data_IF_199492135063
#
_entry.id   IF_199492135063
#
_cell.length_a   1.000
_cell.length_b   1.000
_cell.length_c   1.000
_cell.angle_alpha   90.00
_cell.angle_beta   90.00
_cell.angle_gamma   90.00
#
_symmetry.space_group_name_H-M   'P 1'
#
loop_
_entity.id
_entity.type
_entity.pdbx_description
1 polymer ?
#
# COMPACT_ATOMS: atom_id res chain seq x y z
N UNK A 1 -14.02 8.49 -8.08
CA UNK A 1 -14.61 8.67 -7.13
C UNK A 1 -13.82 7.11 -5.56
N UNK A 2 -14.23 5.96 -6.24
CA UNK A 2 -13.61 4.72 -6.16
C UNK A 2 -12.16 4.45 -5.34
N UNK A 3 -11.80 5.03 -6.46
CA UNK A 3 -10.35 5.13 -6.57
C UNK A 3 -9.29 6.53 -6.15
N UNK A 4 -10.23 7.31 -6.30
CA UNK A 4 -9.65 8.56 -4.93
C UNK A 4 -9.85 7.78 -3.50
N UNK A 5 -10.68 7.21 -3.22
CA UNK A 5 -10.92 6.51 -2.00
C UNK A 5 -9.87 5.59 -1.40
N UNK A 6 -9.47 4.64 -2.34
CA UNK A 6 -8.22 4.21 -1.89
C UNK A 6 -7.19 4.63 -2.16
N UNK A 7 -7.12 5.72 -2.88
CA UNK A 7 -6.11 6.20 -2.89
C UNK A 7 -5.35 7.00 -1.21
N UNK A 8 -6.85 7.71 -0.82
CA UNK A 8 -6.69 8.20 0.42
C UNK A 8 -6.53 7.49 1.75
N UNK A 9 -7.38 6.02 1.17
CA UNK A 9 -7.28 5.20 2.27
C UNK A 9 -6.03 4.62 2.56
N UNK A 10 -5.03 3.87 1.97
CA UNK A 10 -4.08 3.57 1.39
C UNK A 10 -2.92 4.35 1.93
N UNK A 11 -3.25 6.01 1.86
CA UNK A 11 -2.13 7.06 2.27
C UNK A 11 -2.44 6.92 4.02
N UNK A 12 -3.55 7.08 4.32
CA UNK A 12 -3.96 7.51 5.98
C UNK A 12 -3.13 6.37 6.43
N UNK A 13 -3.55 4.39 6.24
CA UNK A 13 -3.30 3.66 7.04
C UNK A 13 -1.88 3.69 6.82
N UNK A 14 -1.05 4.05 5.23
CA UNK A 14 0.41 4.14 5.68
C UNK A 14 1.07 4.79 6.50
N UNK A 15 0.25 6.20 6.80
CA UNK A 15 1.11 6.65 7.66
C UNK A 15 1.09 5.93 9.64
N UNK A 16 0.35 5.38 9.92
CA UNK A 16 0.21 4.68 10.86
C UNK A 16 0.94 3.12 10.90
N UNK A 17 1.30 2.50 9.73
CA UNK A 17 1.44 1.39 9.52
C UNK A 17 3.23 1.49 10.40
N UNK A 18 3.44 0.59 11.45
CA UNK A 18 5.05 0.14 11.72
C UNK A 18 5.83 -0.72 10.80
N UNK A 19 5.27 -2.00 10.02
CA UNK A 19 5.85 -2.84 9.24
C UNK A 19 6.39 -2.67 7.97
N UNK A 20 7.72 -2.51 7.77
CA UNK A 20 8.18 -1.71 6.47
C UNK A 20 7.37 -2.57 5.23
N UNK A 21 7.65 -3.62 5.19
CA UNK A 21 6.62 -4.18 4.39
C UNK A 21 5.47 -3.83 3.71
N UNK A 22 4.56 -3.51 5.04
CA UNK A 22 3.16 -3.06 4.45
C UNK A 22 3.00 -1.65 4.37
N UNK A 23 4.05 -1.08 4.99
CA UNK A 23 4.04 0.72 3.97
C UNK A 23 4.52 0.90 2.52
N UNK A 24 5.36 -0.19 2.07
CA UNK A 24 5.50 -0.29 1.09
C UNK A 24 4.58 -1.05 0.44
N UNK A 25 3.85 -2.23 0.65
CA UNK A 25 2.37 -2.44 0.22
C UNK A 25 1.06 -1.86 0.01
N UNK A 26 0.82 -0.71 1.53
CA UNK A 26 0.21 0.36 1.22
C UNK A 26 0.28 1.96 0.18
N UNK A 27 1.66 1.71 -0.31
CA UNK A 27 2.15 3.08 -0.84
C UNK A 27 2.13 1.83 -2.75
N UNK A 28 1.80 0.56 -2.49
CA UNK A 28 1.73 0.51 -4.16
C UNK A 28 0.01 0.61 -3.97
N UNK A 29 -0.91 0.25 -3.31
CA UNK A 29 -2.16 0.48 -3.30
C UNK A 29 -2.82 1.63 -3.75
N UNK A 30 -1.56 2.85 -3.29
CA UNK A 30 -2.22 4.32 -3.24
C UNK A 30 -1.80 4.24 -5.25
N UNK A 31 -0.60 3.92 -5.33
CA UNK A 31 -0.86 4.22 -6.71
C UNK A 31 -1.09 3.47 -7.63
N UNK A 32 -1.82 2.25 -7.22
CA UNK A 32 -2.52 1.99 -8.32
C UNK A 32 -4.27 2.89 -8.07
N UNK A 33 -4.11 2.99 -6.70
CA UNK A 33 -5.35 3.87 -6.83
C UNK A 33 -5.49 5.17 -7.73
N UNK A 34 -4.66 5.92 -8.06
CA UNK A 34 -3.84 7.04 -9.14
C UNK A 34 -3.90 6.19 -10.22
N UNK A 35 -3.61 5.11 -10.72
CA UNK A 35 -3.86 4.50 -12.11
C UNK A 35 -5.08 4.13 -12.50
N UNK A 36 -5.70 3.74 -12.12
CA UNK A 36 -7.25 3.21 -11.69
C UNK A 36 -8.29 4.70 -11.70
N UNK A 37 -7.82 5.35 -11.22
CA UNK A 37 -8.79 6.95 -11.50
C UNK A 37 -8.13 7.84 -13.12
N UNK A 38 -6.96 7.78 -13.21
CA UNK A 38 -6.71 8.23 -14.69
C UNK A 38 -7.22 7.68 -15.72
N UNK A 39 -7.02 5.95 -15.72
CA UNK A 39 -7.66 5.24 -16.51
C UNK A 39 -9.07 5.48 -16.60
N UNK A 40 -10.12 5.66 -15.74
CA UNK A 40 -11.34 6.45 -15.78
C UNK A 40 -11.56 7.25 -16.22
N UNK A 41 -11.06 8.37 -16.18
CA UNK A 41 -10.85 9.74 -17.09
C UNK A 41 -10.48 9.68 -18.55
N UNK A 42 -9.86 7.85 -18.95
CA UNK A 42 -9.89 8.13 -20.20
C UNK A 42 -8.44 8.10 -21.24
N UNK A 43 -7.83 8.35 -20.01
CA UNK A 43 -6.20 8.45 -20.36
C UNK A 43 -5.42 7.21 -19.92
N UNK A 44 -5.84 6.25 -21.00
CA UNK A 44 -4.71 4.93 -20.77
C UNK A 44 -3.46 4.84 -21.25
N UNK A 45 -2.76 5.76 -22.08
CA UNK A 45 -1.52 5.71 -22.29
C UNK A 45 -0.60 5.91 -20.70
N UNK A 46 -1.11 6.82 -20.37
CA UNK A 46 -0.79 7.89 -19.25
C UNK A 46 -0.50 6.69 -18.05
N UNK A 47 -2.28 6.43 -17.50
CA UNK A 47 -2.08 4.86 -16.45
C UNK A 47 -1.01 4.26 -16.73
N UNK A 48 -0.69 3.38 -18.40
CA UNK A 48 0.47 2.41 -18.57
C UNK A 48 1.21 2.91 -18.69
N UNK A 49 2.13 4.64 -19.05
CA UNK A 49 3.48 4.71 -18.36
C UNK A 49 3.32 5.18 -17.07
N UNK A 50 2.69 5.17 -16.34
CA UNK A 50 3.15 5.30 -14.76
C UNK A 50 2.79 3.85 -14.55
N UNK A 51 2.29 2.95 -14.60
CA UNK A 51 2.38 1.50 -14.40
C UNK A 51 3.86 1.37 -14.69
N UNK A 52 4.75 1.19 -15.77
CA UNK A 52 5.80 0.64 -16.09
C UNK A 52 6.82 1.38 -15.37
N UNK A 53 6.45 2.94 -15.40
CA UNK A 53 7.35 3.76 -14.12
C UNK A 53 7.88 3.59 -12.72
N UNK A 54 6.41 3.26 -12.24
CA UNK A 54 6.01 2.49 -10.51
C UNK A 54 6.52 1.20 -10.31
N UNK A 55 6.63 0.25 -11.31
CA UNK A 55 7.25 -1.28 -11.66
C UNK A 55 9.27 -1.01 -11.17
N UNK A 56 9.40 -0.02 -11.94
CA UNK A 56 11.00 0.35 -11.50
C UNK A 56 11.36 0.82 -10.23
N UNK A 57 10.75 1.90 -9.61
CA UNK A 57 11.07 2.53 -8.19
C UNK A 57 10.27 1.38 -7.35
N UNK A 58 9.57 0.35 -7.42
CA UNK A 58 8.89 -0.11 -6.47
C UNK A 58 9.78 -1.54 -6.65
N UNK A 59 10.50 -1.98 -7.63
CA UNK A 59 10.98 -3.18 -7.09
C UNK A 59 12.37 -2.59 -6.88
N UNK A 60 12.96 -1.60 -6.97
CA UNK A 60 13.95 -0.80 -6.25
C UNK A 60 13.56 -0.70 -4.51
N UNK A 61 12.51 -0.18 -4.22
CA UNK A 61 11.80 -0.03 -3.04
C UNK A 61 12.05 -1.89 -1.80
N UNK A 62 11.63 -3.01 -2.94
CA UNK A 62 11.25 -3.80 -2.40
C UNK A 62 12.18 -4.65 -1.78
N UNK A 63 13.36 -4.15 -3.22
CA UNK A 63 14.86 -5.32 -2.95
C UNK A 63 15.60 -4.87 -1.66
N UNK A 64 15.79 -2.94 -1.42
CA UNK A 64 16.39 -2.66 -0.76
C UNK A 64 15.85 -2.29 0.46
N UNK A 65 14.22 -2.91 0.72
CA UNK A 65 13.74 -3.35 2.12
C UNK A 65 14.07 -4.73 2.27
N UNK A 66 14.30 -5.69 1.17
CA UNK A 66 15.08 -7.16 1.85
C UNK A 66 15.84 -7.15 2.67
N UNK A 67 17.15 -6.48 1.67
CA UNK A 67 18.38 -6.25 2.36
C UNK A 67 18.24 -5.56 3.52
N UNK A 68 17.75 -4.57 4.08
CA UNK A 68 17.88 -3.82 5.21
C UNK A 68 16.88 -5.08 6.03
N UNK A 69 15.54 -5.73 5.82
CA UNK A 69 15.17 -6.84 6.71
C UNK A 69 15.96 -7.84 7.08
N UNK A 70 16.80 -8.65 6.10
CA UNK A 70 17.58 -9.45 6.39
C UNK A 70 18.59 -9.29 7.30
N UNK A 71 19.44 -8.41 6.89
CA UNK A 71 20.51 -7.62 8.07
C UNK A 71 19.88 -7.03 9.23
N UNK A 72 18.72 -7.35 9.04
CA UNK A 72 17.62 -6.78 10.51
C UNK A 72 17.25 -7.94 11.47
N UNK A 73 18.12 -8.99 11.40
CA UNK A 73 17.52 -10.43 11.43
C UNK A 73 15.75 -10.78 11.38
N UNK A 74 15.34 -10.46 10.27
CA UNK A 74 14.05 -10.72 9.89
C UNK A 74 13.03 -9.64 10.82
N UNK A 75 13.50 -8.63 11.81
CA UNK A 75 12.48 -7.58 11.94
C UNK A 75 12.48 -6.56 11.37
N UNK A 76 11.14 -6.34 10.94
CA UNK A 76 10.20 -5.56 9.99
C UNK A 76 9.65 -4.19 10.53
N UNK A 77 9.70 -3.96 11.60
CA UNK A 77 9.27 -2.82 12.89
C UNK A 77 10.47 -1.91 12.26
N UNK A 78 9.68 -0.48 11.91
CA UNK A 78 10.40 0.35 11.66
C UNK A 78 11.12 1.20 13.35
N UNK A 79 10.17 0.79 14.05
CA UNK A 79 10.69 1.37 15.24
C UNK A 79 11.66 0.74 15.97
N UNK A 80 12.27 -0.31 15.40
CA UNK A 80 13.83 -0.94 15.89
C UNK A 80 14.96 -0.62 14.92
N UNK A 81 14.83 -0.09 14.09
CA UNK A 81 15.40 0.33 12.73
C UNK A 81 16.23 1.46 13.48
N UNK A 82 16.96 2.09 12.85
CA UNK A 82 18.01 3.82 12.67
C UNK A 82 19.03 3.33 12.39
N UNK A 83 19.62 5.02 12.20
CA UNK A 83 21.01 5.22 11.27
C UNK A 83 21.46 4.25 10.70
N UNK A 84 20.88 3.36 10.03
CA UNK A 84 21.47 2.28 8.89
C UNK A 84 22.54 3.43 7.58
N UNK A 85 21.97 4.57 7.25
CA UNK A 85 22.88 5.26 6.56
C UNK A 85 24.42 4.83 6.51
N UNK A 86 24.68 4.76 8.33
CA UNK A 86 26.14 4.43 8.58
C UNK A 86 26.61 3.30 8.65
N UNK A 87 25.71 2.19 8.49
CA UNK A 87 26.19 0.84 8.47
C UNK A 87 26.15 -0.03 7.03
N UNK A 88 24.72 0.59 6.19
CA UNK A 88 24.85 0.31 4.58
C UNK A 88 24.33 1.69 3.80
N UNK A 89 25.66 2.06 3.56
CA UNK A 89 25.20 3.27 2.93
C UNK A 89 24.82 3.06 1.15
N UNK A 90 25.26 2.35 0.72
CA UNK A 90 24.90 2.09 -0.57
C UNK A 90 23.04 1.80 -0.97
N UNK A 91 22.54 0.66 -0.07
CA UNK A 91 21.39 0.29 0.45
C UNK A 91 20.13 1.44 0.20
N UNK A 92 21.02 2.50 1.56
CA UNK A 92 20.39 3.57 2.49
C UNK A 92 20.28 4.62 1.15
N UNK A 93 21.35 4.89 0.51
CA UNK A 93 20.98 5.95 -0.21
C UNK A 93 20.06 5.74 -1.76
N UNK A 94 20.37 4.38 -2.29
CA UNK A 94 19.14 3.68 -3.29
C UNK A 94 18.07 3.48 -2.58
N UNK A 95 17.89 3.14 -1.68
CA UNK A 95 16.90 3.31 -0.79
C UNK A 95 15.98 4.80 -0.88
N UNK A 96 16.52 5.50 -0.63
CA UNK A 96 16.36 7.26 -0.63
C UNK A 96 15.75 7.78 -2.04
N UNK A 97 16.67 7.22 -2.94
CA UNK A 97 16.54 7.67 -4.26
C UNK A 97 14.98 6.94 -4.50
N UNK A 98 15.07 5.82 -4.45
CA UNK A 98 13.44 4.91 -4.58
C UNK A 98 12.61 5.57 -3.65
N UNK A 99 12.43 5.93 -3.03
CA UNK A 99 11.56 6.85 -1.90
C UNK A 99 10.81 8.47 -2.70
N UNK A 100 12.28 9.11 -2.76
CA UNK A 100 12.15 10.35 -3.85
C UNK A 100 11.39 10.26 -5.05
N UNK A 101 11.81 9.27 -5.99
CA UNK A 101 10.79 8.55 -7.10
C UNK A 101 9.32 8.90 -6.95
N UNK A 102 9.35 7.98 -5.49
CA UNK A 102 8.01 7.49 -5.09
C UNK A 102 7.23 8.82 -5.17
N UNK A 103 7.78 9.61 -4.28
CA UNK A 103 6.87 11.05 -4.16
C UNK A 103 6.84 11.76 -5.19
N UNK A 104 7.40 12.00 -6.54
CA UNK A 104 7.48 12.45 -7.61
C UNK A 104 8.42 13.58 -7.98
N UNK A 105 9.94 13.67 -6.83
CA UNK A 105 10.58 14.72 -7.22
C UNK A 105 11.49 14.78 -8.39
N UNK A 106 11.61 16.14 -9.04
CA UNK A 106 12.12 16.42 -9.69
C UNK A 106 13.07 15.60 -10.63
N UNK A 107 13.01 15.90 -12.43
CA UNK A 107 14.26 14.51 -12.53
C UNK A 107 14.04 13.27 -12.45
N UNK A 108 13.16 12.48 -11.09
CA UNK A 108 13.46 10.89 -11.46
C UNK A 108 12.05 10.37 -11.96
N UNK A 109 12.06 9.18 -12.27
CA UNK A 109 11.50 8.91 -12.96
C UNK A 109 9.92 8.37 -13.00
N UNK A 110 9.35 9.16 -11.29
CA UNK A 110 7.86 9.09 -11.01
C UNK A 110 7.62 10.46 -10.61
N UNK A 111 8.52 11.65 -11.56
CA UNK A 111 7.94 13.02 -11.63
C UNK A 111 7.53 12.72 -13.38
N UNK A 112 8.37 12.17 -13.61
CA UNK A 112 8.00 12.08 -15.65
C UNK A 112 6.48 11.63 -15.40
N UNK A 113 5.91 11.02 -15.12
CA UNK A 113 4.63 10.25 -15.35
C UNK A 113 3.43 10.64 -14.10
N UNK A 114 3.96 10.80 -12.50
CA UNK A 114 2.89 11.26 -11.75
C UNK A 114 2.20 12.95 -11.45
N UNK A 115 3.55 13.88 -11.86
CA UNK A 115 3.42 14.89 -11.69
C UNK A 115 2.64 15.37 -13.33
N UNK A 116 2.44 14.73 -14.25
CA UNK A 116 2.18 14.78 -15.57
C UNK A 116 0.65 14.33 -15.54
N UNK A 117 0.06 13.26 -14.74
CA UNK A 117 -1.07 13.07 -13.99
C UNK A 117 -1.32 13.53 -13.38
N UNK A 118 -1.06 14.53 -12.36
CA UNK A 118 -2.10 15.33 -11.81
C UNK A 118 -2.35 16.48 -12.88
N UNK A 119 -1.43 17.33 -13.36
CA UNK A 119 -1.57 18.13 -14.40
C UNK A 119 -2.66 17.58 -14.96
N UNK A 120 -2.85 16.37 -15.45
CA UNK A 120 -4.28 16.29 -16.70
C UNK A 120 -5.18 16.36 -16.00
N UNK A 121 -5.19 16.13 -14.52
CA UNK A 121 -5.93 16.13 -13.59
C UNK A 121 -6.43 17.17 -13.22
N UNK A 122 -6.25 18.68 -13.01
CA UNK A 122 -6.32 20.06 -12.94
C UNK A 122 -6.79 20.07 -14.66
N UNK A 123 -6.41 19.81 -15.70
CA UNK A 123 -7.14 20.27 -17.01
C UNK A 123 -8.51 19.68 -17.29
N UNK A 124 -8.65 18.08 -16.68
CA UNK A 124 -10.05 17.42 -16.83
C UNK A 124 -10.95 18.26 -15.77
N UNK A 125 -12.13 18.05 -16.25
CA UNK A 125 -13.78 18.40 -15.18
C UNK A 125 -13.87 17.66 -14.46
N UNK A 126 -13.16 17.87 -13.18
CA UNK A 126 -13.22 16.93 -11.73
C UNK A 126 -13.65 17.78 -10.80
N UNK A 127 -14.89 16.90 -9.64
CA UNK A 127 -15.67 17.20 -8.95
C UNK A 127 -14.90 17.56 -7.71
N UNK A 128 -15.04 18.49 -7.11
CA UNK A 128 -14.12 19.50 -6.05
C UNK A 128 -14.03 18.42 -5.24
N UNK A 129 -14.50 17.42 -4.50
CA UNK A 129 -14.48 16.52 -4.32
C UNK A 129 -13.09 15.30 -4.19
N UNK A 130 -13.48 15.08 -5.26
CA UNK A 130 -12.17 14.29 -6.09
C UNK A 130 -10.85 14.87 -6.16
N UNK A 131 -11.19 16.28 -6.28
CA UNK A 131 -9.88 16.99 -6.50
C UNK A 131 -8.93 17.03 -5.74
N UNK A 132 -10.04 17.27 -3.98
CA UNK A 132 -9.24 16.95 -2.97
C UNK A 132 -8.65 16.06 -2.10
N UNK A 133 -9.12 14.82 -2.94
CA UNK A 133 -8.54 13.42 -2.58
C UNK A 133 -7.43 13.44 -3.07
N UNK A 134 -7.26 13.89 -4.31
CA UNK A 134 -5.95 13.77 -5.56
C UNK A 134 -4.88 14.16 -4.65
N UNK A 135 -5.24 15.70 -4.28
CA UNK A 135 -4.08 16.29 -3.60
C UNK A 135 -3.48 15.66 -2.23
N UNK A 136 -4.83 15.91 -1.89
CA UNK A 136 -4.19 15.41 0.09
C UNK A 136 -3.77 14.44 0.44
N UNK A 137 -4.12 13.16 -0.50
CA UNK A 137 -3.54 11.86 -0.61
C UNK A 137 -2.03 11.97 -1.38
N UNK A 138 -1.80 12.49 -2.28
CA UNK A 138 -0.31 13.09 -2.94
C UNK A 138 0.56 13.22 -1.77
N UNK A 139 0.25 14.22 -0.62
CA UNK A 139 0.46 14.88 0.36
C UNK A 139 0.65 13.79 1.17
N UNK A 140 0.01 12.94 1.48
CA UNK A 140 -0.16 11.79 2.65
C UNK A 140 0.82 11.24 1.81
N UNK A 141 1.13 10.23 0.59
CA UNK A 141 2.50 9.80 0.29
C UNK A 141 4.22 10.32 0.60
N UNK A 142 3.80 11.77 0.56
CA UNK A 142 4.88 12.59 0.60
C UNK A 142 5.60 12.50 2.13
N UNK A 143 4.37 12.26 2.83
CA UNK A 143 4.31 12.34 4.43
C UNK A 143 4.83 10.83 4.74
N UNK A 144 4.33 9.59 4.52
CA UNK A 144 4.41 8.65 5.13
C UNK A 144 5.87 7.83 4.60
N UNK A 145 6.55 8.85 3.37
CA UNK A 145 7.73 8.29 3.25
C UNK A 145 8.88 9.20 3.56
N UNK A 146 8.74 10.60 3.95
CA UNK A 146 9.64 11.43 4.84
C UNK A 146 9.76 10.89 6.15
N UNK A 147 8.26 10.39 6.98
CA UNK A 147 8.31 9.34 7.95
C UNK A 147 9.04 8.26 7.79
N UNK A 148 9.13 7.49 6.53
CA UNK A 148 9.97 5.99 6.70
C UNK A 148 11.37 6.53 6.89
N UNK A 149 12.02 7.34 6.15
CA UNK A 149 13.45 7.94 6.22
C UNK A 149 13.88 8.35 7.08
N UNK A 150 13.21 9.31 7.87
CA UNK A 150 13.71 9.25 9.51
C UNK A 150 13.56 8.07 10.41
N UNK A 151 12.56 6.73 10.24
CA UNK A 151 12.96 5.91 11.16
C UNK A 151 13.81 4.89 10.71
N UNK A 152 14.07 5.19 9.08
CA UNK A 152 15.36 4.16 8.51
C UNK A 152 16.69 4.54 8.78
N UNK A 153 17.01 5.98 8.60
CA UNK A 153 17.87 6.37 8.44
C UNK A 153 18.73 7.72 9.31
N UNK A 154 17.55 8.53 9.82
CA UNK A 154 18.12 9.94 10.65
C UNK A 154 17.62 9.63 11.98
N UNK A 155 17.08 8.92 12.69
CA UNK A 155 17.04 8.54 14.30
C UNK A 155 18.22 7.46 14.81
N UNK A 156 18.43 8.02 15.82
CA UNK A 156 19.22 7.12 16.67
C UNK A 156 19.25 5.31 16.40
N UNK A 157 20.07 4.27 16.52
CA UNK A 157 20.31 3.35 16.45
C UNK A 157 19.81 2.35 17.66
N UNK A 158 18.21 1.99 17.41
CA UNK A 158 17.51 1.12 18.22
C UNK A 158 17.67 -0.37 18.23
N UNK A 159 18.21 -1.17 17.84
CA UNK A 159 18.64 -2.35 18.02
C UNK A 159 19.50 -2.91 19.13
N UNK A 160 19.50 -4.05 19.17
CA UNK A 160 20.73 -4.93 19.87
C UNK A 160 22.12 -4.26 19.61
N UNK A 161 23.28 -3.96 20.39
CA UNK A 161 24.59 -3.14 20.54
C UNK A 161 25.01 -4.38 19.62
N UNK A 162 25.08 -5.45 19.91
CA UNK A 162 25.75 -6.12 18.92
C UNK A 162 24.91 -6.58 17.64
N UNK A 163 24.74 -5.75 16.62
CA UNK A 163 24.08 -6.02 15.59
C UNK A 163 24.91 -6.54 14.31
N UNK A 164 24.83 -7.23 13.60
CA UNK A 164 26.00 -7.43 12.32
C UNK A 164 25.44 -7.17 11.05
N UNK A 165 25.65 -6.09 11.21
CA UNK A 165 24.77 -5.06 10.01
C UNK A 165 25.95 -5.07 8.95
N UNK A 166 26.25 -5.71 7.53
CA UNK A 166 26.62 -5.63 6.44
C UNK A 166 26.07 -5.41 4.67
N UNK A 167 26.69 -4.75 4.08
CA UNK A 167 26.60 -4.93 2.98
C UNK A 167 27.25 -5.24 1.87
N UNK A 168 27.57 -6.25 1.96
CA UNK A 168 28.73 -6.92 1.30
C UNK A 168 28.47 -8.21 0.35
N UNK A 169 27.08 -8.25 0.23
CA UNK A 169 26.54 -9.63 -0.80
C UNK A 169 26.68 -8.81 -1.82
N UNK A 170 27.69 -9.28 -3.21
CA UNK A 170 27.64 -8.50 -4.23
C UNK A 170 26.59 -8.86 -5.28
N UNK A 171 26.14 -10.28 -5.28
CA UNK A 171 24.66 -9.96 -6.18
C UNK A 171 23.21 -9.03 -5.61
N UNK A 172 22.96 -9.22 -4.25
CA UNK A 172 22.10 -7.75 -3.83
C UNK A 172 22.54 -6.65 -4.39
N UNK A 173 24.14 -5.95 -4.19
CA UNK A 173 24.17 -4.77 -4.41
C UNK A 173 23.95 -4.63 -5.90
N UNK A 174 24.68 -5.59 -6.88
CA UNK A 174 24.76 -5.37 -8.68
C UNK A 174 22.70 -5.24 -8.69
N UNK A 175 22.11 -5.70 -8.50
CA UNK A 175 20.30 -6.00 -8.37
C UNK A 175 20.13 -4.52 -8.40
N UNK A 176 20.52 -4.08 -6.98
CA UNK A 176 20.02 -2.87 -6.66
C UNK A 176 20.81 -1.91 -7.54
N UNK A 177 21.20 -1.60 -7.85
CA UNK A 177 22.55 -0.46 -8.14
C UNK A 177 21.71 -0.67 -10.10
N UNK A 178 21.84 -1.55 -10.18
CA UNK A 178 20.94 -1.66 -11.80
C UNK A 178 19.75 -1.12 -11.54
N UNK A 179 18.75 -1.42 -11.16
CA UNK A 179 17.61 -0.37 -10.45
C UNK A 179 17.70 0.72 -10.47
N UNK A 180 18.29 1.20 -9.46
CA UNK A 180 18.81 2.62 -9.07
C UNK A 180 18.93 3.38 -10.36
N UNK A 181 20.20 2.81 -11.49
CA UNK A 181 19.60 3.20 -12.81
C UNK A 181 18.38 3.83 -13.38
N UNK A 182 17.92 2.95 -13.59
CA UNK A 182 16.38 2.62 -13.99
C UNK A 182 15.77 3.66 -13.08
N UNK A 183 15.58 3.33 -12.06
CA UNK A 183 14.51 4.56 -11.23
C UNK A 183 14.83 6.61 -11.11
N UNK A 184 16.49 6.66 -12.06
CA UNK A 184 16.62 7.99 -12.51
C UNK A 184 16.23 7.96 -13.73
N UNK A 185 16.94 7.22 -14.70
CA UNK A 185 17.08 7.43 -15.96
C UNK A 185 15.85 6.92 -16.81
N UNK A 186 15.00 5.96 -16.59
CA UNK A 186 14.00 5.02 -17.27
C UNK A 186 12.55 5.85 -17.04
N UNK A 187 12.59 6.98 -16.50
CA UNK A 187 11.39 7.50 -16.56
C UNK A 187 11.32 8.77 -18.17
N UNK A 188 12.69 9.78 -17.93
CA UNK A 188 12.53 9.99 -19.25
C UNK A 188 12.63 8.88 -20.04
N UNK A 189 13.28 8.13 -20.61
CA UNK A 189 13.82 6.99 -21.58
C UNK A 189 12.09 6.53 -21.86
N UNK A 190 11.45 6.20 -21.20
CA UNK A 190 9.81 5.98 -21.30
C UNK A 190 9.16 6.73 -21.75
N UNK A 191 9.50 7.90 -21.54
CA UNK A 191 8.87 9.46 -21.67
C UNK A 191 8.61 9.87 -23.41
N UNK A 192 10.05 9.48 -23.72
CA UNK A 192 10.26 9.91 -25.28
C UNK A 192 10.20 8.70 -26.51
N UNK A 193 10.07 7.02 -25.65
CA UNK A 193 9.52 6.34 -26.39
C UNK A 193 8.44 6.18 -26.60
N UNK A 194 6.90 6.60 -25.37
CA UNK A 194 6.25 6.53 -25.50
C UNK A 194 4.82 7.63 -25.81
N UNK A 195 5.45 8.79 -25.77
CA UNK A 195 5.02 9.96 -26.14
C UNK A 195 5.26 10.83 -27.73
N UNK A 196 4.90 10.54 -28.82
CA UNK A 196 5.53 10.83 -30.23
C UNK A 196 4.68 12.03 -30.02
N UNK A 197 4.10 12.76 -29.32
CA UNK A 197 3.40 13.83 -29.58
C UNK A 197 3.03 14.70 -27.91
N UNK A 198 3.90 15.22 -27.43
CA UNK A 198 3.57 15.74 -26.22
C UNK A 198 2.28 16.85 -25.89
N UNK A 199 1.69 16.57 -25.43
CA UNK A 199 0.31 17.24 -24.98
C UNK A 199 0.53 18.73 -24.61
N UNK A 200 0.37 19.38 -25.14
CA UNK A 200 0.04 21.21 -24.58
C UNK A 200 -0.67 20.81 -23.25
N UNK A 201 -0.08 21.29 -22.28
CA UNK A 201 -0.84 21.49 -20.42
C UNK A 201 -0.49 22.96 -20.31
N UNK A 202 -1.97 23.86 -20.64
CA UNK A 202 -1.95 25.10 -20.12
C UNK A 202 -2.63 25.27 -19.03
N UNK A 203 -1.91 25.34 -18.02
CA UNK A 203 -2.61 25.62 -16.61
C UNK A 203 -1.80 26.91 -16.07
N UNK A 204 -3.07 27.78 -15.09
CA UNK A 204 -2.42 29.24 -14.33
C UNK A 204 -1.50 28.43 -13.62
N UNK A 205 -0.05 29.76 -13.12
CA UNK A 205 0.84 29.59 -12.88
C UNK A 205 0.58 28.56 -10.72
N UNK A 206 -0.39 29.12 -10.13
CA UNK A 206 -0.67 28.60 -9.08
C UNK A 206 -1.00 27.32 -8.97
N UNK A 207 -1.89 26.95 -10.31
CA UNK A 207 -2.09 25.26 -10.47
C UNK A 207 -1.07 24.57 -10.78
N UNK A 208 0.15 25.05 -11.71
CA UNK A 208 1.07 24.53 -12.02
C UNK A 208 2.13 23.81 -10.90
N UNK A 209 2.48 24.98 -9.99
CA UNK A 209 2.84 24.83 -8.65
C UNK A 209 2.38 24.18 -7.80
N UNK A 210 1.29 23.74 -7.48
CA UNK A 210 0.04 22.91 -6.62
C UNK A 210 1.32 21.98 -6.06
N UNK A 211 1.75 20.80 -7.05
CA UNK A 211 1.81 19.67 -6.92
C UNK A 211 3.26 19.39 -5.92
N UNK A 212 3.78 20.61 -6.12
CA UNK A 212 5.40 20.76 -5.58
C UNK A 212 5.12 21.32 -4.42
N UNK A 213 4.28 22.21 -3.86
CA UNK A 213 3.61 23.05 -2.78
C UNK A 213 3.27 21.96 -1.90
N UNK A 214 2.11 20.78 -2.20
CA UNK A 214 1.76 19.32 -1.55
C UNK A 214 3.33 18.65 -1.44
N UNK A 215 3.58 18.35 -2.07
CA UNK A 215 5.25 17.58 -1.95
C UNK A 215 6.13 18.17 -0.48
N UNK A 216 6.14 19.60 -0.70
CA UNK A 216 7.04 20.45 0.70
C UNK A 216 6.17 20.27 2.01
N UNK A 217 5.40 20.82 1.94
CA UNK A 217 4.05 20.71 3.03
C UNK A 217 3.95 19.06 3.62
N UNK A 218 3.66 18.40 2.73
CA UNK A 218 4.13 16.94 2.75
C UNK A 218 5.14 16.21 3.54
N UNK A 219 6.07 16.53 3.02
CA UNK A 219 7.31 15.92 3.51
C UNK A 219 7.77 16.79 4.77
N UNK A 220 7.40 18.44 4.96
CA UNK A 220 7.92 18.78 6.38
C UNK A 220 7.25 18.12 7.15
N UNK A 221 5.71 17.98 7.14
CA UNK A 221 5.04 17.56 8.18
C UNK A 221 5.45 16.03 8.61
N UNK A 222 5.41 15.19 7.41
CA UNK A 222 6.25 13.69 7.22
C UNK A 222 7.53 13.39 9.02
N UNK A 223 8.51 14.41 8.57
CA UNK A 223 9.53 14.75 9.33
C UNK A 223 9.29 15.43 10.36
N UNK A 224 8.40 16.23 10.66
CA UNK A 224 8.03 16.90 11.99
C UNK A 224 7.30 16.35 12.90
N UNK A 225 6.45 15.38 12.41
CA UNK A 225 5.69 14.64 13.35
C UNK A 225 6.21 13.46 13.56
N UNK A 226 7.39 12.54 12.98
CA UNK A 226 8.06 11.66 13.66
C UNK A 226 9.12 12.29 14.66
N UNK A 227 9.62 13.66 14.43
CA UNK A 227 10.66 13.99 15.31
C UNK A 227 10.26 14.02 16.76
N UNK A 228 10.15 12.67 17.43
CA UNK A 228 9.69 12.77 18.88
C UNK A 228 10.82 12.83 19.80
N UNK A 229 10.65 13.34 20.62
CA UNK A 229 11.85 13.54 21.72
C UNK A 229 11.13 13.21 23.19
N UNK A 230 12.21 12.32 24.49
CA UNK A 230 11.48 11.71 25.12
C UNK A 230 10.36 12.48 26.53
N UNK A 231 10.49 14.07 26.42
CA UNK A 231 9.84 14.67 26.94
C UNK A 231 7.98 15.24 26.25
N UNK A 232 8.04 14.52 25.46
CA UNK A 232 6.49 14.74 24.39
C UNK A 232 5.53 14.13 24.75
N UNK A 233 4.51 14.54 25.15
CA UNK A 233 3.29 13.92 25.22
C UNK A 233 3.25 12.86 23.66
N UNK A 234 2.66 11.55 23.82
CA UNK A 234 2.24 10.83 23.19
C UNK A 234 0.89 10.86 22.71
N UNK A 235 0.64 11.95 21.95
CA UNK A 235 -0.35 12.67 20.83
C UNK A 235 -1.15 10.93 20.59
N UNK A 236 -0.35 10.09 20.21
CA UNK A 236 -1.25 9.26 19.37
C UNK A 236 -2.11 8.16 20.51
N UNK A 237 -1.50 8.12 22.06
CA UNK A 237 -2.56 7.48 22.89
C UNK A 237 -3.68 8.66 23.15
N UNK A 238 -3.54 9.60 23.21
CA UNK A 238 -4.80 11.41 23.56
C UNK A 238 -5.95 10.72 22.19
N UNK A 239 -5.74 10.75 20.93
CA UNK A 239 -6.49 10.42 19.90
C UNK A 239 -6.47 8.84 19.62
N UNK A 240 -5.93 8.01 20.59
CA UNK A 240 -6.46 5.94 20.33
C UNK A 240 -7.55 5.82 19.31
N UNK A 241 -8.68 6.26 19.42
CA UNK A 241 -9.77 5.84 18.24
C UNK A 241 -9.69 6.42 16.93
N UNK A 242 -9.19 7.22 16.47
CA UNK A 242 -8.73 7.96 15.36
C UNK A 242 -7.06 7.23 14.85
N UNK A 243 -6.70 6.98 15.52
CA UNK A 243 -5.74 6.05 15.72
C UNK A 243 -5.62 4.83 15.00
N UNK A 244 -6.14 4.15 15.79
CA UNK A 244 -6.65 2.80 15.52
C UNK A 244 -7.96 2.59 14.53
N UNK A 245 -8.78 3.37 13.91
CA UNK A 245 -9.29 3.37 12.83
C UNK A 245 -8.79 3.68 11.70
N UNK A 246 -7.74 4.93 11.37
CA UNK A 246 -6.96 4.93 10.55
C UNK A 246 -6.31 3.94 10.14
N UNK A 247 -4.98 3.10 11.14
CA UNK A 247 -4.02 2.19 11.16
C UNK A 247 -4.93 1.20 10.56
N UNK A 248 -6.38 0.73 11.17
CA UNK A 248 -6.69 -0.52 11.15
C UNK A 248 -6.89 -0.48 9.16
N UNK A 249 -7.45 0.36 8.41
CA UNK A 249 -8.01 0.79 7.10
C UNK A 249 -9.57 0.72 7.38
N UNK A 250 -9.88 1.44 7.81
CA UNK A 250 -11.08 1.78 8.34
C UNK A 250 -11.85 0.13 8.56
N UNK A 251 -11.26 -0.88 9.54
CA UNK A 251 -11.76 -2.06 9.59
C UNK A 251 -11.91 -2.86 8.42
N UNK A 252 -12.14 -2.43 7.69
CA UNK A 252 -12.28 -3.10 6.08
C UNK A 252 -11.32 -4.84 6.56
N UNK A 253 -10.24 -5.11 6.92
CA UNK A 253 -9.74 -6.07 6.82
C UNK A 253 -10.96 -7.30 7.94
N UNK A 254 -11.24 -6.37 9.00
CA UNK A 254 -12.51 -7.32 9.66
C UNK A 254 -13.47 -7.36 9.25
N UNK A 255 -14.27 -6.21 8.97
CA UNK A 255 -15.89 -6.40 8.36
C UNK A 255 -15.90 -7.36 6.98
N UNK A 256 -14.88 -7.45 6.19
CA UNK A 256 -14.78 -8.53 5.17
C UNK A 256 -14.55 -9.52 5.46
N UNK A 257 -13.85 -9.78 6.65
CA UNK A 257 -13.10 -11.15 6.83
C UNK A 257 -14.22 -11.90 7.20
N UNK A 258 -14.54 -11.60 8.79
CA UNK A 258 -15.00 -12.25 9.77
C UNK A 258 -16.67 -11.89 9.75
N UNK A 259 -17.17 -10.53 9.05
CA UNK A 259 -18.37 -10.03 8.48
C UNK A 259 -19.14 -11.36 7.98
N UNK A 260 -17.95 -11.20 6.78
CA UNK A 260 -18.80 -12.12 5.39
C UNK A 260 -18.81 -13.00 5.91
N UNK A 261 -17.86 -13.87 5.97
CA UNK A 261 -17.62 -15.57 6.51
C UNK A 261 -18.63 -16.27 6.95
N UNK A 262 -19.52 -14.77 8.39
CA UNK A 262 -20.19 -15.68 9.45
C UNK A 262 -21.40 -16.31 8.67
N UNK A 263 -22.07 -15.37 7.30
CA UNK A 263 -23.49 -15.89 7.07
C UNK A 263 -23.20 -17.33 6.13
N UNK A 264 -22.08 -17.47 5.57
CA UNK A 264 -22.50 -18.63 4.75
C UNK A 264 -21.75 -20.00 5.28
N UNK A 265 -21.06 -19.39 6.10
CA UNK A 265 -20.98 -21.00 7.17
C UNK A 265 -21.70 -21.40 7.94
N UNK A 266 -22.80 -20.03 8.53
CA UNK A 266 -24.27 -20.73 9.22
C UNK A 266 -25.23 -21.06 8.30
N UNK A 267 -25.40 -21.09 7.14
CA UNK A 267 -26.16 -21.14 5.96
C UNK A 267 -25.41 -22.61 5.84
N UNK A 268 -24.38 -22.88 5.68
CA UNK A 268 -24.27 -24.27 5.71
C UNK A 268 -24.11 -25.40 6.26
N UNK A 269 -23.81 -24.81 7.52
CA UNK A 269 -24.06 -25.59 9.08
C UNK A 269 -25.88 -26.26 8.78
N UNK A 270 -26.52 -25.19 8.58
CA UNK A 270 -28.30 -25.29 8.59
C UNK A 270 -28.49 -26.31 7.56
N UNK A 271 -27.91 -25.80 6.20
CA UNK A 271 -27.90 -26.77 5.15
C UNK A 271 -27.71 -28.36 5.56
N UNK A 272 -26.55 -28.44 5.97
CA UNK A 272 -25.78 -29.99 6.43
C UNK A 272 -26.90 -30.71 7.31
N UNK A 273 -27.12 -29.56 8.41
CA UNK A 273 -28.12 -29.99 9.72
C UNK A 273 -29.70 -30.47 8.88
N UNK A 274 -30.01 -29.54 8.21
CA UNK A 274 -31.37 -29.49 7.95
C UNK A 274 -32.12 -30.71 6.52
N UNK A 275 -31.12 -30.36 5.80
CA UNK A 275 -31.17 -31.43 4.33
C UNK A 275 -30.74 -32.24 4.55
N UNK A 276 -28.65 -32.43 4.90
CA UNK A 276 -28.24 -33.73 4.42
C UNK A 276 -28.61 -34.45 6.02
N UNK A 277 -28.60 -34.22 6.62
CA UNK A 277 -28.98 -35.55 8.02
C UNK A 277 -30.31 -35.47 8.62
N UNK A 278 -31.43 -34.24 7.96
CA UNK A 278 -32.50 -34.43 8.73
C UNK A 278 -33.34 -34.66 7.63
N UNK A 279 -33.93 -34.29 6.73
CA UNK A 279 -34.77 -34.49 5.35
C UNK A 279 -34.38 -35.59 4.40
N UNK A 280 -32.98 -35.62 4.12
CA UNK A 280 -32.62 -36.81 3.38
C UNK A 280 -32.86 -37.72 3.56
N UNK A 281 -32.53 -38.37 5.75
CA UNK A 281 -32.20 -39.35 5.92
C UNK A 281 -33.51 -39.83 6.51
N UNK A 282 -34.73 -38.58 6.62
CA UNK A 282 -35.94 -39.16 6.84
C UNK A 282 -36.38 -39.84 5.47
N UNK A 283 -36.65 -38.65 4.46
CA UNK A 283 -36.90 -39.31 3.65
C UNK A 283 -36.71 -40.57 2.58
N UNK A 284 -35.50 -40.72 3.19
CA UNK A 284 -34.62 -42.03 2.51
C UNK A 284 -34.99 -42.74 3.75
N UNK A 285 -33.57 -43.08 3.78
CA UNK A 285 -33.14 -44.62 5.00
C UNK A 285 -34.20 -44.87 5.71
N UNK A 286 -34.29 -43.82 6.46
CA UNK A 286 -34.64 -44.00 8.06
C UNK A 286 -36.04 -44.33 7.87
N UNK A 287 -36.81 -43.54 6.88
CA UNK A 287 -38.50 -43.87 6.47
C UNK A 287 -38.55 -45.36 6.20
N UNK A 288 -37.50 -45.97 5.17
CA UNK A 288 -38.32 -46.87 4.26
C UNK A 288 -37.14 -48.09 5.40
N UNK A 289 -36.95 -48.08 6.12
CA UNK A 289 -36.17 -49.09 7.55
C UNK A 289 -37.44 -49.20 8.65
N UNK A 290 -38.18 -47.99 8.95
CA UNK A 290 -39.79 -48.16 9.91
C UNK A 290 -40.94 -48.70 8.93
N UNK A 291 -41.12 -48.20 7.54
CA UNK A 291 -41.92 -49.01 6.80
C UNK A 291 -41.48 -50.51 6.39
N UNK A 292 -40.52 -51.28 6.20
CA UNK A 292 -40.07 -52.35 6.08
C UNK A 292 -40.70 -53.13 7.29
N UNK A 293 -39.70 -52.66 8.76
CA UNK A 293 -39.92 -53.52 9.74
C UNK A 293 -42.07 -53.00 9.91
N UNK A 294 -42.67 -52.37 9.65
CA UNK A 294 -43.94 -52.50 9.90
C UNK A 294 -44.33 -53.57 9.33
N UNK A 295 -44.44 -53.16 7.89
CA UNK A 295 -44.87 -54.59 7.09
C UNK A 295 -44.22 -55.89 7.14
N UNK A 296 -43.05 -56.33 8.19
CA UNK A 296 -42.62 -57.01 8.28
C UNK A 296 -43.47 -57.65 9.36
N UNK A 297 -43.87 -56.68 10.14
CA UNK A 297 -44.37 -57.13 11.77
C UNK A 297 -46.11 -57.71 11.42
N UNK A 298 -46.46 -56.92 10.62
CA UNK A 298 -47.94 -57.38 9.70
C UNK A 298 -47.99 -58.52 9.44
N UNK A 299 -47.07 -58.80 8.75
CA UNK A 299 -46.28 -60.17 7.65
C UNK A 299 -46.67 -61.60 9.44
N UNK A 300 -45.85 -60.84 10.33
CA UNK A 300 -46.06 -61.93 11.59
C UNK A 300 -47.54 -62.17 12.18
N UNK A 301 -48.58 -61.20 12.23
CA UNK A 301 -49.51 -61.37 13.07
C UNK A 301 -50.45 -61.75 12.19
N UNK A 302 -50.86 -61.70 10.47
CA UNK A 302 -51.22 -63.10 9.64
C UNK A 302 -50.99 -64.23 9.90
#
# INVERSE_FOLDING_TARGET
LVSGLTMFMAGLGANFEFDLKKIIALSTLSQLGLMMSILSMGFYKLAFFHLLTHALFKALLFMCAGSIIHNMKNSQDIRMMGSLNLSMPLTCSCFNIANLALCGMPFLAGFYSKDLILEMVMLSYVNSFSFFLFFFSTGLTVCYSFRLVYYSMTGEFNSSSLHPLNDKSMTMLFSIFFLMIMAIIGGSMLSWLMFLNPSMICLPFNMKILTLIVCLLGGSMGYLLTNVKLFFINKGLYYYNLVYFAGSMWFMPVLSTVGVINYPLKLGLYSFKSFDQGWSEFFGGQMLYNQLKNYSLYLQEF
#
